data_IF_172527939708
#
_entry.id   IF_172527939708
#
_cell.length_a   1.000
_cell.length_b   1.000
_cell.length_c   1.000
_cell.angle_alpha   90.00
_cell.angle_beta   90.00
_cell.angle_gamma   90.00
#
_symmetry.space_group_name_H-M   'P 1'
#
loop_
_entity.id
_entity.type
_entity.pdbx_description
1 polymer ?
#
# COMPACT_ATOMS: atom_id res chain seq x y z
N UNK A 1 -69.15 -8.13 -3.81
CA UNK A 1 -68.38 -8.12 -2.32
C UNK A 1 -67.02 -8.49 -2.56
N UNK A 2 -66.83 -9.35 -3.67
CA UNK A 2 -65.55 -10.07 -4.22
C UNK A 2 -64.58 -8.86 -4.49
N UNK A 3 -65.05 -8.12 -5.20
CA UNK A 3 -63.82 -7.11 -5.77
C UNK A 3 -63.17 -5.83 -4.42
N UNK A 4 -64.05 -5.78 -3.18
CA UNK A 4 -63.93 -5.28 -1.60
C UNK A 4 -62.21 -5.96 -1.70
N UNK A 5 -62.69 -7.42 -1.48
CA UNK A 5 -61.81 -7.90 -0.72
C UNK A 5 -60.64 -8.35 -1.58
N UNK A 6 -60.32 -8.22 -2.81
CA UNK A 6 -59.14 -8.24 -3.64
C UNK A 6 -58.77 -7.31 -4.29
N UNK A 7 -59.42 -5.98 -3.69
CA UNK A 7 -58.03 -4.50 -2.94
C UNK A 7 -57.98 -4.83 -2.16
N UNK A 8 -58.51 -5.07 -1.20
CA UNK A 8 -57.47 -5.34 0.01
C UNK A 8 -56.27 -6.31 0.34
N UNK A 9 -56.50 -7.62 -0.31
CA UNK A 9 -55.61 -8.07 -0.57
C UNK A 9 -54.44 -7.71 -1.31
N UNK A 10 -54.62 -6.64 -2.42
CA UNK A 10 -53.66 -5.61 -2.89
C UNK A 10 -53.27 -4.86 -2.10
N UNK A 11 -53.67 -4.18 -1.42
CA UNK A 11 -53.22 -3.20 -0.63
C UNK A 11 -52.09 -3.54 0.53
N UNK A 12 -52.78 -4.75 1.39
CA UNK A 12 -51.93 -5.57 2.41
C UNK A 12 -50.63 -6.23 1.58
N UNK A 13 -50.87 -6.74 0.60
CA UNK A 13 -49.29 -7.34 -0.53
C UNK A 13 -48.91 -5.84 -0.70
N UNK A 14 -48.68 -4.81 -1.23
CA UNK A 14 -47.84 -3.98 -1.57
C UNK A 14 -47.73 -3.53 -0.09
N UNK A 15 -48.37 -3.06 1.21
CA UNK A 15 -47.87 -2.57 1.87
C UNK A 15 -46.85 -3.66 2.48
N UNK A 16 -47.02 -5.27 2.61
CA UNK A 16 -45.99 -6.27 2.83
C UNK A 16 -44.40 -5.52 1.95
N UNK A 17 -44.81 -5.06 0.41
CA UNK A 17 -43.31 -4.98 0.03
C UNK A 17 -42.43 -4.29 0.28
N UNK A 18 -43.30 -3.24 0.61
CA UNK A 18 -42.38 -1.73 1.44
C UNK A 18 -41.38 -2.17 2.36
N UNK A 19 -41.55 -2.85 3.32
CA UNK A 19 -41.19 -3.50 4.62
C UNK A 19 -39.78 -4.00 4.91
N UNK A 20 -39.38 -4.39 2.89
CA UNK A 20 -37.86 -4.92 2.94
C UNK A 20 -36.83 -4.08 2.61
N UNK A 21 -37.23 -2.93 2.24
CA UNK A 21 -35.53 -2.03 2.57
C UNK A 21 -35.16 -1.37 2.92
N UNK A 22 -35.10 -1.94 4.04
CA UNK A 22 -33.70 -1.14 5.32
C UNK A 22 -32.69 -2.07 4.80
N UNK A 23 -31.80 -0.88 3.99
CA UNK A 23 -30.31 -0.93 4.21
C UNK A 23 -29.87 -0.86 5.21
N UNK A 24 -29.34 -1.69 6.55
CA UNK A 24 -28.91 -1.62 7.87
C UNK A 24 -27.27 -1.17 7.20
N UNK A 25 -27.44 0.23 7.91
CA UNK A 25 -26.09 0.71 7.81
C UNK A 25 -25.38 0.69 9.14
N UNK A 26 -24.23 -0.27 8.96
CA UNK A 26 -23.54 -1.50 10.04
C UNK A 26 -22.31 0.03 10.17
N UNK A 27 -22.06 0.24 11.55
CA UNK A 27 -20.95 1.37 11.89
C UNK A 27 -19.94 0.16 12.62
N UNK A 28 -18.89 0.01 11.75
CA UNK A 28 -17.31 -0.58 12.60
C UNK A 28 -16.22 -0.01 13.14
N UNK A 29 -15.69 -0.56 13.69
CA UNK A 29 -14.45 0.57 14.90
C UNK A 29 -13.70 -0.46 15.26
N UNK A 30 -12.64 -0.03 15.15
CA UNK A 30 -11.16 -0.90 15.63
C UNK A 30 -10.35 0.03 15.40
N UNK A 31 -9.00 -0.86 16.04
CA UNK A 31 -7.67 -0.04 15.80
C UNK A 31 -6.88 -1.43 14.46
N UNK A 32 -5.69 -0.21 13.96
CA UNK A 32 -4.79 -0.80 13.21
C UNK A 32 -3.56 -0.83 13.82
N UNK A 33 -2.49 -1.61 13.98
CA UNK A 33 -1.39 -1.99 14.66
C UNK A 33 -0.44 -2.18 13.56
N UNK A 34 1.18 -1.84 13.65
CA UNK A 34 2.18 -2.76 13.23
C UNK A 34 2.04 -4.19 14.08
N UNK A 35 2.40 -4.94 12.94
CA UNK A 35 2.47 -6.80 13.65
C UNK A 35 3.57 -6.99 14.06
N UNK A 36 4.89 -6.23 13.99
CA UNK A 36 6.32 -6.21 14.05
C UNK A 36 6.39 -5.69 15.88
N UNK A 37 5.95 -4.79 15.69
CA UNK A 37 5.91 -3.58 17.27
C UNK A 37 4.48 -3.45 18.69
N UNK A 38 3.60 -3.90 17.70
CA UNK A 38 2.14 -3.36 17.94
C UNK A 38 1.90 -2.05 18.37
N UNK A 39 2.38 -1.39 17.61
CA UNK A 39 2.42 0.19 17.80
C UNK A 39 1.20 0.36 16.92
N UNK A 40 0.34 1.57 17.18
CA UNK A 40 -0.78 1.68 16.74
C UNK A 40 -0.34 2.48 15.34
N UNK A 41 -1.12 2.54 14.18
CA UNK A 41 -0.87 3.10 12.73
C UNK A 41 -1.61 4.05 12.81
N UNK A 42 -0.74 5.32 12.05
CA UNK A 42 -1.29 6.34 11.84
C UNK A 42 -1.43 6.80 9.98
N UNK A 43 -3.15 7.02 9.84
CA UNK A 43 -3.05 7.25 8.27
C UNK A 43 -2.95 6.19 7.15
N UNK A 44 -3.77 4.89 8.29
CA UNK A 44 -4.16 3.59 7.13
C UNK A 44 -5.00 4.43 6.66
N UNK A 45 -5.32 4.31 5.08
CA UNK A 45 -6.83 4.19 4.39
C UNK A 45 -7.20 2.72 4.42
N UNK A 46 -8.50 2.88 5.35
CA UNK A 46 -9.90 1.75 5.23
C UNK A 46 -10.60 2.06 4.11
N UNK A 47 -11.00 1.07 3.17
CA UNK A 47 -12.10 1.32 1.71
C UNK A 47 -13.00 0.24 2.21
N UNK A 48 -14.37 0.64 2.00
CA UNK A 48 -14.82 -0.18 1.82
C UNK A 48 -15.13 -0.83 -0.45
N UNK A 49 -14.67 -2.24 -0.43
CA UNK A 49 -14.77 -2.72 -1.45
C UNK A 49 -15.83 -2.91 -2.32
N UNK A 50 -15.52 -1.65 -4.09
CA UNK A 50 -16.84 -1.44 -4.46
C UNK A 50 -17.39 -0.43 -4.50
N UNK A 51 -16.83 0.39 -3.68
CA UNK A 51 -17.46 1.79 -3.21
C UNK A 51 -16.30 2.94 -3.29
N UNK A 52 -17.18 4.11 -2.82
CA UNK A 52 -16.01 5.10 -2.25
C UNK A 52 -15.88 5.70 -0.94
N UNK A 53 -16.76 4.62 -0.52
CA UNK A 53 -16.91 4.77 0.98
C UNK A 53 -15.45 4.60 1.79
N UNK A 54 -14.79 5.12 2.62
CA UNK A 54 -13.71 4.96 3.17
C UNK A 54 -13.50 5.87 4.54
N UNK A 55 -12.25 5.05 5.32
CA UNK A 55 -11.68 6.24 6.37
C UNK A 55 -9.94 6.16 6.20
N UNK A 56 -9.39 6.95 7.14
CA UNK A 56 -8.19 6.45 7.67
C UNK A 56 -7.65 6.38 9.02
N UNK A 57 -6.73 6.15 9.53
CA UNK A 57 -6.97 5.99 11.45
C UNK A 57 -6.43 7.35 11.91
N UNK A 58 -6.82 7.57 12.73
CA UNK A 58 -6.12 8.97 13.69
C UNK A 58 -4.82 8.47 14.56
N UNK A 59 -4.44 9.27 15.59
CA UNK A 59 -3.34 9.45 15.96
C UNK A 59 -2.83 8.01 17.12
N UNK A 60 -4.13 7.46 17.35
CA UNK A 60 -4.19 6.28 18.04
C UNK A 60 -4.20 4.86 17.39
N UNK A 61 -3.90 5.26 16.33
CA UNK A 61 -4.47 3.99 15.14
C UNK A 61 -6.10 3.78 15.15
N UNK A 62 -7.08 3.95 15.74
CA UNK A 62 -8.48 4.01 15.71
C UNK A 62 -8.86 4.38 14.24
N UNK A 63 -9.62 3.89 13.87
CA UNK A 63 -10.89 3.86 12.69
C UNK A 63 -12.50 3.72 13.41
N UNK A 64 -13.08 4.56 12.17
CA UNK A 64 -14.40 3.85 12.34
C UNK A 64 -15.19 4.30 10.90
N UNK A 65 -15.73 3.43 9.99
CA UNK A 65 -16.26 2.73 8.91
C UNK A 65 -17.95 3.00 9.04
N UNK A 66 -18.73 3.24 8.44
CA UNK A 66 -20.00 3.06 8.13
C UNK A 66 -19.83 2.26 6.74
N UNK A 67 -20.69 0.45 6.35
CA UNK A 67 -20.56 0.37 6.08
C UNK A 67 -22.20 -0.03 5.13
N UNK A 68 -22.56 -0.70 4.00
CA UNK A 68 -24.04 -0.63 3.54
C UNK A 68 -24.65 -1.78 3.76
N UNK A 69 -23.95 -2.57 3.90
CA UNK A 69 -24.67 -4.37 4.42
C UNK A 69 -23.41 -5.24 5.07
N UNK A 70 -23.51 -5.96 6.36
CA UNK A 70 -23.15 -6.73 7.09
C UNK A 70 -22.29 -7.69 6.46
N UNK A 71 -22.13 -7.91 5.12
CA UNK A 71 -21.37 -8.58 4.46
C UNK A 71 -20.20 -8.00 3.78
N UNK A 72 -19.76 -6.55 3.99
CA UNK A 72 -19.43 -5.85 3.45
C UNK A 72 -17.56 -6.47 3.67
N UNK A 73 -16.72 -6.14 2.50
CA UNK A 73 -15.25 -6.28 2.32
C UNK A 73 -14.40 -4.69 2.38
N UNK A 74 -14.11 -4.86 3.44
CA UNK A 74 -12.71 -3.65 3.65
C UNK A 74 -11.36 -4.02 3.15
N UNK A 75 -10.90 -3.00 2.32
CA UNK A 75 -9.03 -3.04 1.86
C UNK A 75 -8.80 -2.14 2.98
N UNK A 76 -7.59 -2.39 3.51
CA UNK A 76 -6.39 -1.68 4.33
C UNK A 76 -5.50 -1.64 3.44
N UNK A 77 -4.59 -0.53 3.18
CA UNK A 77 -3.79 -0.13 2.92
C UNK A 77 -2.76 0.88 3.53
N UNK A 78 -1.60 1.01 3.28
CA UNK A 78 -0.81 1.84 4.04
C UNK A 78 0.90 1.23 3.19
N UNK A 79 1.26 2.55 3.01
CA UNK A 79 2.78 2.60 2.07
C UNK A 79 3.81 1.68 2.76
N UNK A 80 4.09 0.43 2.58
CA UNK A 80 5.43 -0.27 2.44
C UNK A 80 4.75 -0.99 3.74
N UNK A 81 3.55 -1.45 3.75
CA UNK A 81 3.11 -3.01 3.94
C UNK A 81 1.88 -3.40 3.10
N UNK A 82 1.58 -4.55 3.47
CA UNK A 82 1.14 -5.43 2.82
C UNK A 82 -0.64 -5.45 2.66
N UNK A 83 -0.70 -4.66 1.17
CA UNK A 83 -2.36 -4.43 1.43
C UNK A 83 -3.25 -5.86 2.10
N UNK A 84 -4.57 -5.73 2.87
CA UNK A 84 -5.15 -6.43 3.64
C UNK A 84 -6.77 -6.67 2.65
N UNK A 85 -7.10 -7.42 2.83
CA UNK A 85 -8.85 -7.54 2.43
C UNK A 85 -9.21 -8.34 3.47
N UNK A 86 -10.64 -8.10 4.16
CA UNK A 86 -11.34 -8.16 5.35
C UNK A 86 -12.82 -8.00 5.39
N UNK A 87 -13.21 -9.06 5.07
CA UNK A 87 -14.37 -9.72 5.19
C UNK A 87 -15.35 -8.95 6.99
N UNK A 88 -16.03 -8.49 6.87
CA UNK A 88 -16.90 -7.99 8.08
C UNK A 88 -17.21 -8.58 8.49
N UNK A 89 -18.70 -9.43 8.19
CA UNK A 89 -19.62 -10.71 8.86
C UNK A 89 -20.14 -10.02 9.69
N UNK A 90 -20.95 -9.25 9.56
CA UNK A 90 -21.76 -8.99 10.64
C UNK A 90 -21.14 -8.51 12.26
N UNK A 91 -19.65 -8.80 12.27
CA UNK A 91 -18.80 -7.76 12.98
C UNK A 91 -18.80 -6.33 13.21
N UNK A 92 -18.94 -5.72 14.50
CA UNK A 92 -19.08 -4.44 14.76
C UNK A 92 -17.75 -3.80 15.37
N UNK A 93 -16.40 -4.68 15.78
CA UNK A 93 -14.93 -4.32 16.05
C UNK A 93 -14.58 -5.19 14.92
N UNK A 94 -13.61 -4.43 14.26
CA UNK A 94 -12.17 -5.29 13.95
C UNK A 94 -11.04 -4.94 14.19
N UNK A 95 -9.92 -5.40 14.73
CA UNK A 95 -8.96 -4.88 15.06
C UNK A 95 -8.12 -5.56 13.57
N UNK A 96 -7.08 -4.98 13.10
CA UNK A 96 -6.06 -5.21 12.06
C UNK A 96 -4.70 -5.32 12.39
N UNK A 97 -3.95 -6.12 12.35
CA UNK A 97 -2.33 -5.70 11.97
C UNK A 97 -1.83 -6.40 10.29
N UNK A 98 -1.21 -5.28 10.66
CA UNK A 98 -1.13 -4.54 9.21
C UNK A 98 0.58 -5.19 9.43
N UNK A 99 1.55 -6.54 8.38
CA UNK A 99 2.62 -6.55 7.97
C UNK A 99 3.30 -6.05 7.36
N UNK A 100 4.76 -5.81 7.03
CA UNK A 100 5.66 -5.06 5.94
C UNK A 100 5.64 -5.47 5.13
N UNK A 101 5.59 -5.00 3.80
CA UNK A 101 6.12 -5.41 2.66
C UNK A 101 7.36 -5.10 2.21
N UNK A 102 8.44 -5.71 2.38
CA UNK A 102 9.92 -6.07 2.08
C UNK A 102 9.94 -5.91 0.68
N UNK A 103 8.81 -6.32 0.17
CA UNK A 103 9.50 -6.30 -1.66
C UNK A 103 9.32 -4.92 -2.45
N UNK A 104 8.70 -3.85 -1.57
CA UNK A 104 8.69 -2.52 -1.47
C UNK A 104 10.11 -1.33 -1.43
N UNK A 105 10.92 -1.81 -0.61
CA UNK A 105 11.96 -1.34 0.02
C UNK A 105 12.76 -1.67 -1.48
N UNK A 106 13.24 -3.03 -1.84
CA UNK A 106 13.58 -3.45 -3.18
C UNK A 106 13.86 -2.39 -4.44
N UNK A 107 12.73 -2.25 -4.73
CA UNK A 107 12.36 -1.27 -5.82
C UNK A 107 12.44 -0.03 -5.56
N UNK A 108 12.72 0.51 -4.71
CA UNK A 108 12.62 2.36 -4.48
C UNK A 108 13.88 2.68 -4.15
N UNK A 109 15.17 1.41 -4.31
CA UNK A 109 16.96 1.79 -4.60
C UNK A 109 17.05 1.64 -5.77
N UNK A 110 16.68 1.93 -7.02
CA UNK A 110 17.01 1.21 -8.49
C UNK A 110 16.47 2.63 -9.43
N UNK A 111 15.70 3.78 -8.62
CA UNK A 111 15.16 4.71 -9.30
C UNK A 111 16.33 6.30 -9.02
N UNK A 112 17.56 5.93 -9.09
CA UNK A 112 18.14 6.92 -9.19
C UNK A 112 19.69 6.98 -9.33
N UNK A 113 20.29 7.71 -10.80
CA UNK A 113 21.34 7.47 -11.22
C UNK A 113 21.85 6.22 -11.56
N UNK A 114 21.94 5.51 -12.92
CA UNK A 114 22.04 4.70 -13.67
C UNK A 114 23.84 4.01 -13.28
N UNK A 115 23.56 2.83 -12.84
CA UNK A 115 24.18 1.92 -12.92
C UNK A 115 24.95 1.66 -14.28
N UNK A 116 26.27 2.70 -14.45
CA UNK A 116 26.65 1.94 -16.00
C UNK A 116 27.36 0.92 -15.28
N UNK A 117 27.31 -0.02 -16.05
CA UNK A 117 28.29 -1.44 -16.17
C UNK A 117 29.17 -1.16 -16.33
N UNK A 118 30.17 -1.61 -15.98
CA UNK A 118 31.77 -1.43 -16.52
C UNK A 118 31.57 -2.28 -17.72
N UNK A 119 30.75 -2.73 -18.00
CA UNK A 119 31.18 -3.29 -19.86
C UNK A 119 30.84 -2.49 -20.54
N UNK A 120 30.26 -1.16 -20.13
CA UNK A 120 30.03 -0.06 -21.38
C UNK A 120 31.08 0.67 -21.77
N UNK A 121 31.89 0.87 -20.70
CA UNK A 121 33.26 1.66 -20.88
C UNK A 121 34.67 1.06 -22.36
N UNK A 122 34.11 1.23 -22.89
CA UNK A 122 34.90 0.37 -23.97
C UNK A 122 35.39 2.14 -24.34
N UNK A 123 35.89 3.02 -24.07
CA UNK A 123 36.60 4.46 -24.39
C UNK A 123 37.64 4.02 -22.94
N UNK A 124 38.77 3.87 -23.85
CA UNK A 124 39.93 4.17 -23.21
C UNK A 124 40.36 4.59 -21.66
N UNK A 125 39.97 4.38 -20.51
CA UNK A 125 40.64 4.32 -19.40
C UNK A 125 41.93 3.66 -19.75
N UNK A 126 42.65 3.99 -19.38
CA UNK A 126 44.27 3.60 -19.52
C UNK A 126 44.52 3.55 -18.27
N UNK A 127 44.72 2.30 -17.54
CA UNK A 127 44.81 1.91 -16.63
C UNK A 127 46.45 2.16 -15.77
N UNK A 128 46.60 2.88 -15.73
CA UNK A 128 48.14 3.01 -14.80
C UNK A 128 48.46 1.96 -13.38
N UNK A 129 49.21 1.01 -14.17
CA UNK A 129 49.32 -0.24 -12.88
C UNK A 129 50.71 0.84 -12.06
N UNK A 130 50.05 0.46 -11.04
CA UNK A 130 51.16 0.67 -9.66
C UNK A 130 52.80 -0.17 -10.10
N UNK A 131 52.59 -0.63 -10.74
CA UNK A 131 54.12 -1.51 -10.99
C UNK A 131 54.67 -0.70 -12.28
N UNK A 132 53.87 -0.09 -13.49
CA UNK A 132 54.77 0.85 -14.11
C UNK A 132 55.16 2.28 -13.72
N UNK A 133 55.14 2.38 -12.53
CA UNK A 133 55.59 3.73 -12.00
C UNK A 133 56.74 3.74 -11.02
N UNK A 134 57.28 2.51 -10.28
CA UNK A 134 58.35 1.99 -10.19
C UNK A 134 59.74 1.55 -10.90
N UNK A 135 59.13 1.54 -12.27
CA UNK A 135 60.16 1.26 -13.54
C UNK A 135 60.87 2.40 -14.07
N UNK A 136 60.42 3.64 -13.43
CA UNK A 136 60.42 4.73 -14.25
C UNK A 136 61.20 5.33 -12.97
N UNK A 137 62.59 5.49 -13.57
CA UNK A 137 63.83 6.17 -12.52
C UNK A 137 63.75 7.90 -12.89
N UNK A 138 63.07 8.19 -13.12
CA UNK A 138 62.68 10.12 -12.44
C UNK A 138 62.03 10.33 -11.51
N UNK A 139 62.93 11.46 -10.98
CA UNK A 139 62.95 11.78 -9.53
C UNK A 139 61.52 12.79 -9.46
N UNK A 140 61.10 13.39 -10.61
CA UNK A 140 59.69 14.05 -10.40
C UNK A 140 58.04 13.18 -11.11
N UNK A 141 57.63 12.48 -10.15
CA UNK A 141 56.22 12.52 -9.99
C UNK A 141 55.15 12.88 -11.04
N UNK A 142 55.64 14.76 -11.11
CA UNK A 142 54.57 15.55 -12.13
C UNK A 142 54.87 14.83 -13.58
N UNK A 143 56.29 14.86 -14.03
CA UNK A 143 56.79 14.59 -15.09
C UNK A 143 56.49 13.24 -15.70
N UNK A 144 56.12 12.08 -15.11
CA UNK A 144 55.87 10.47 -15.24
C UNK A 144 54.47 11.22 -16.20
N UNK A 145 53.34 11.64 -15.22
CA UNK A 145 51.92 11.95 -15.69
C UNK A 145 51.72 12.75 -17.22
N UNK A 146 52.44 13.35 -17.53
CA UNK A 146 52.43 14.48 -18.81
C UNK A 146 52.39 13.61 -19.95
N UNK A 147 53.26 12.93 -20.20
CA UNK A 147 54.17 12.13 -21.14
C UNK A 147 52.43 10.96 -21.66
N UNK A 148 51.79 10.32 -20.90
CA UNK A 148 50.95 9.34 -20.76
C UNK A 148 49.25 9.68 -21.12
N UNK A 149 49.23 11.31 -20.76
CA UNK A 149 47.70 11.79 -20.95
C UNK A 149 47.31 12.40 -22.75
N UNK A 150 48.47 11.38 -23.77
CA UNK A 150 47.74 12.20 -24.75
C UNK A 150 47.14 10.92 -25.92
#
# INVERSE_FOLDING_TARGET
MLMKTRILFLLVFVAFCCSSAMAQIQQIKGTVVSDNDSEPMIGVAILENGTTNGCITDLNGNYSIQVQNSNATLTVSFVGYKTQTIKVNGRNQINIRMQEDLKVLDEVVVVGYGVQRKSDLTGAVASVNSDDIKNLATVDAGAALQGKAA
#
